data_IF_660751903543
#
_entry.id   IF_660751903543
#
_cell.length_a   1.000
_cell.length_b   1.000
_cell.length_c   1.000
_cell.angle_alpha   90.00
_cell.angle_beta   90.00
_cell.angle_gamma   90.00
#
_symmetry.space_group_name_H-M   'P 1'
#
loop_
_entity.id
_entity.type
_entity.pdbx_description
1 polymer ?
#
# COMPACT_ATOMS: atom_id res chain seq x y z
N UNK A 1 -10.45 6.34 8.60
CA UNK A 1 -10.02 6.85 7.26
C UNK A 1 -8.03 5.81 8.04
N UNK A 2 -7.95 4.21 7.46
CA UNK A 2 -6.97 3.67 7.61
C UNK A 2 -5.46 4.35 7.63
N UNK A 3 -4.55 4.22 8.08
CA UNK A 3 -3.27 4.95 8.08
C UNK A 3 -2.23 3.62 7.70
N UNK A 4 -2.11 3.07 6.84
CA UNK A 4 -0.70 2.36 6.00
C UNK A 4 0.99 2.63 6.69
N UNK A 5 1.81 2.39 7.49
CA UNK A 5 2.77 2.47 7.29
C UNK A 5 3.28 1.26 5.67
N UNK A 6 3.63 2.21 4.96
CA UNK A 6 4.33 1.75 3.67
C UNK A 6 5.89 1.46 3.76
N UNK A 7 6.43 0.55 3.73
CA UNK A 7 8.40 0.31 4.18
C UNK A 7 8.76 -0.26 3.09
N UNK A 8 9.33 0.48 1.71
CA UNK A 8 9.76 0.01 0.72
C UNK A 8 11.32 -0.52 1.30
N UNK A 9 12.29 -1.26 0.49
CA UNK A 9 13.26 -1.38 1.09
C UNK A 9 14.30 -0.50 1.10
N UNK A 10 15.42 -0.56 2.05
CA UNK A 10 16.53 0.28 2.09
C UNK A 10 17.98 -0.37 1.69
N UNK A 11 17.78 -1.49 0.87
CA UNK A 11 18.69 -1.85 0.24
C UNK A 11 19.19 -2.02 -0.82
N UNK A 12 19.97 -0.61 -1.26
CA UNK A 12 20.45 0.27 -1.93
C UNK A 12 22.08 -1.51 -2.67
N UNK A 13 22.76 -1.68 -1.97
CA UNK A 13 23.51 -2.74 -1.64
C UNK A 13 22.94 -4.55 -2.31
N UNK A 14 21.95 -4.53 -2.73
CA UNK A 14 21.57 -5.52 -3.38
C UNK A 14 20.94 -5.32 -4.89
N UNK A 15 22.10 -5.63 -5.61
CA UNK A 15 21.90 -5.56 -7.09
C UNK A 15 20.44 -6.40 -7.99
N UNK A 16 19.71 -5.80 -8.78
CA UNK A 16 19.06 -6.46 -9.43
C UNK A 16 20.41 -7.37 -10.73
N UNK A 17 19.86 -8.44 -11.16
CA UNK A 17 20.39 -9.25 -12.23
C UNK A 17 20.62 -8.82 -13.46
N UNK A 18 19.23 -7.71 -13.38
CA UNK A 18 18.80 -6.68 -14.73
C UNK A 18 19.74 -5.47 -14.54
N UNK A 19 18.83 -4.89 -14.05
CA UNK A 19 19.60 -3.12 -13.73
C UNK A 19 18.77 -2.30 -12.17
N UNK A 20 19.67 -1.78 -11.57
CA UNK A 20 19.35 -0.91 -10.49
C UNK A 20 19.22 -1.54 -9.47
N UNK A 21 19.09 -1.34 -8.50
CA UNK A 21 18.39 -2.29 -6.84
C UNK A 21 17.47 -2.67 -6.46
N UNK A 22 17.27 -2.80 -5.04
CA UNK A 22 15.78 -3.41 -4.42
C UNK A 22 15.97 -2.41 -3.87
N UNK A 23 16.47 -1.12 -3.42
CA UNK A 23 15.87 0.34 -3.11
C UNK A 23 14.57 0.59 -3.82
N UNK A 24 15.96 1.06 -5.11
CA UNK A 24 15.32 1.66 -5.87
C UNK A 24 14.08 1.42 -6.78
N UNK A 25 13.83 -0.02 -6.76
CA UNK A 25 12.34 -0.65 -7.72
C UNK A 25 11.50 -0.93 -6.81
N UNK A 26 11.75 -1.04 -5.17
CA UNK A 26 10.76 -1.01 -3.82
C UNK A 26 9.81 0.30 -3.64
N UNK A 27 11.19 1.41 -3.92
CA UNK A 27 10.19 2.47 -3.74
C UNK A 27 9.28 2.96 -5.34
N UNK A 28 9.82 2.89 -6.43
CA UNK A 28 9.51 2.98 -6.89
C UNK A 28 7.96 1.96 -7.74
N UNK A 29 7.91 1.31 -6.52
CA UNK A 29 6.76 0.07 -6.45
C UNK A 29 5.82 1.29 -5.37
N UNK A 30 6.08 1.22 -4.59
CA UNK A 30 5.52 2.35 -3.59
C UNK A 30 4.92 3.78 -4.15
N UNK A 31 5.90 4.71 -4.92
CA UNK A 31 5.51 5.68 -5.41
C UNK A 31 4.18 5.25 -6.70
N UNK A 32 3.73 4.03 -7.24
CA UNK A 32 2.61 3.84 -7.79
C UNK A 32 2.20 3.03 -7.36
N UNK A 33 1.74 2.50 -5.70
CA UNK A 33 0.69 2.18 -5.22
C UNK A 33 0.36 3.63 -4.44
N UNK A 34 0.91 4.44 -4.00
CA UNK A 34 -0.07 6.03 -3.46
C UNK A 34 -0.80 6.35 -3.90
N UNK A 35 -0.89 6.81 -5.27
CA UNK A 35 -2.10 7.39 -6.45
C UNK A 35 -3.60 6.46 -5.62
N UNK A 36 -3.63 5.27 -5.70
CA UNK A 36 -4.69 3.94 -5.83
C UNK A 36 -5.10 3.79 -4.29
N UNK A 37 -3.61 3.79 -3.12
CA UNK A 37 -4.52 3.93 -1.94
C UNK A 37 -4.78 5.43 -1.31
N UNK A 38 -4.01 6.40 -2.04
CA UNK A 38 -5.34 7.86 -1.92
C UNK A 38 -6.68 8.01 -1.81
N UNK A 39 -6.83 7.34 -3.71
CA UNK A 39 -7.70 7.19 -4.39
C UNK A 39 -9.27 6.52 -3.74
N UNK A 40 -8.50 5.24 -2.95
CA UNK A 40 -9.05 4.38 -2.36
C UNK A 40 -9.37 4.71 -0.95
N UNK A 41 -9.24 6.07 -0.33
CA UNK A 41 -9.08 6.70 1.27
C UNK A 41 -8.24 5.71 2.56
N UNK A 42 -7.51 5.45 2.08
CA UNK A 42 -6.04 5.04 2.38
C UNK A 42 -5.18 6.20 2.35
N UNK A 43 -4.50 5.77 3.79
CA UNK A 43 -3.50 7.36 4.10
C UNK A 43 -1.99 6.31 4.16
N UNK A 44 -1.16 6.51 2.91
CA UNK A 44 0.22 5.90 3.36
C UNK A 44 1.05 6.52 4.06
N UNK A 45 2.03 6.28 4.79
CA UNK A 45 3.10 7.02 5.49
C UNK A 45 4.35 6.08 4.92
N UNK A 46 5.23 6.78 4.48
CA UNK A 46 6.49 6.20 3.88
C UNK A 46 7.75 5.98 5.13
N UNK A 47 8.40 5.14 4.91
CA UNK A 47 9.81 5.24 5.89
C UNK A 47 10.64 5.86 4.94
N UNK A 48 11.89 6.33 5.68
CA UNK A 48 12.60 6.64 5.09
C UNK A 48 13.65 6.28 4.94
N UNK A 49 14.57 6.09 3.38
CA UNK A 49 15.21 5.07 3.02
C UNK A 49 16.66 5.15 3.53
N UNK A 50 17.01 6.52 4.39
CA UNK A 50 18.07 7.07 4.51
C UNK A 50 18.36 5.83 5.96
N UNK A 51 17.38 5.63 6.99
CA UNK A 51 17.33 5.48 8.07
C UNK A 51 17.70 3.59 8.62
N UNK A 52 17.52 3.03 6.99
CA UNK A 52 17.52 1.21 6.90
C UNK A 52 16.25 1.04 7.54
N UNK A 53 16.62 -0.72 7.71
CA UNK A 53 15.65 -1.30 8.25
C UNK A 53 15.16 -1.11 9.55
N UNK A 54 16.04 -0.93 10.59
CA UNK A 54 15.65 -0.14 11.95
C UNK A 54 15.71 0.65 12.11
N UNK A 55 15.74 1.68 11.33
CA UNK A 55 14.82 2.97 11.05
C UNK A 55 13.91 3.06 10.96
N UNK A 56 13.02 2.20 9.59
CA UNK A 56 11.82 2.30 9.27
C UNK A 56 11.06 1.25 10.86
N UNK A 57 11.28 0.35 10.79
CA UNK A 57 10.22 -0.45 12.55
C UNK A 57 10.28 1.06 13.65
N UNK A 58 11.49 1.77 13.78
CA UNK A 58 11.53 2.46 14.68
C UNK A 58 10.21 3.80 14.57
N UNK A 59 10.72 4.42 12.87
CA UNK A 59 8.94 5.06 12.63
C UNK A 59 8.21 4.31 12.41
N UNK A 60 7.70 3.35 12.33
CA UNK A 60 7.04 2.69 12.38
C UNK A 60 5.91 2.65 13.86
N UNK A 61 7.24 2.36 14.92
CA UNK A 61 6.56 2.34 16.13
C UNK A 61 6.55 3.51 16.88
N UNK A 62 6.71 5.03 16.08
CA UNK A 62 6.49 5.99 16.97
C UNK A 62 5.07 6.55 16.71
N UNK A 63 4.49 6.01 14.96
CA UNK A 63 2.69 6.61 14.92
C UNK A 63 1.83 5.23 15.39
N UNK A 64 1.01 5.89 15.32
CA UNK A 64 -0.43 5.29 15.26
C UNK A 64 -1.17 4.54 13.83
N UNK A 65 -0.52 3.14 13.61
CA UNK A 65 -0.30 2.36 11.92
C UNK A 65 -1.32 1.66 11.92
N UNK A 66 -2.39 1.03 11.38
CA UNK A 66 -3.25 0.69 11.31
C UNK A 66 -2.82 -0.83 10.93
N UNK A 67 -1.98 -0.63 9.91
CA UNK A 67 -0.84 -1.86 9.39
C UNK A 67 0.28 -1.50 8.81
N UNK A 68 1.43 -2.15 8.88
CA UNK A 68 2.58 -1.71 8.27
C UNK A 68 2.65 -3.39 7.39
N UNK A 69 3.09 -2.27 5.78
CA UNK A 69 3.27 -3.45 4.73
C UNK A 69 4.87 -2.67 4.34
N UNK A 70 5.96 -4.29 4.59
CA UNK A 70 7.33 -3.90 3.92
C UNK A 70 7.28 -4.51 2.51
N UNK A 71 8.32 -3.54 2.06
CA UNK A 71 7.68 -4.34 -0.15
C UNK A 71 9.81 -4.44 0.29
N UNK A 72 9.80 -5.46 -0.61
CA UNK A 72 11.22 -6.10 -0.80
C UNK A 72 11.46 -7.32 -1.84
N UNK A 73 12.62 -7.68 -1.90
CA UNK A 73 12.71 -8.89 -3.19
C UNK A 73 13.25 -9.28 -2.37
N UNK A 74 13.26 -10.82 -2.94
CA UNK A 74 14.10 -12.11 -2.52
C UNK A 74 15.70 -11.98 -3.10
N UNK A 75 16.81 -12.66 -2.66
CA UNK A 75 17.46 -13.26 -3.41
C UNK A 75 17.93 -14.49 -3.07
N UNK A 76 18.70 -15.47 -3.86
CA UNK A 76 18.69 -16.77 -3.54
C UNK A 76 20.10 -16.72 -2.51
N UNK A 77 20.35 -17.73 -1.56
CA UNK A 77 21.58 -18.19 -1.39
C UNK A 77 22.56 -18.48 -2.51
N UNK A 78 23.86 -18.34 -2.33
CA UNK A 78 24.97 -17.74 -3.51
C UNK A 78 24.86 -19.13 -3.90
N UNK A 79 25.03 -20.61 -2.98
CA UNK A 79 24.61 -21.67 -4.26
C UNK A 79 23.13 -22.23 -4.82
N UNK A 80 22.77 -21.54 -4.63
CA UNK A 80 20.95 -21.70 -5.94
C UNK A 80 21.14 -20.39 -6.63
N UNK A 81 21.85 -19.39 -6.58
CA UNK A 81 21.76 -17.85 -6.80
C UNK A 81 21.27 -18.27 -8.35
N UNK A 82 20.66 -17.08 -8.96
CA UNK A 82 19.43 -17.65 -9.91
C UNK A 82 18.59 -18.32 -10.33
N UNK A 83 18.87 -19.55 -9.43
CA UNK A 83 17.64 -20.56 -9.54
C UNK A 83 16.29 -20.82 -8.65
N UNK A 84 16.22 -19.94 -7.56
CA UNK A 84 14.75 -19.49 -6.92
C UNK A 84 13.59 -18.76 -7.44
N UNK A 85 12.68 -18.80 -7.45
CA UNK A 85 11.75 -17.57 -7.89
C UNK A 85 10.29 -18.11 -7.25
N UNK A 86 9.79 -17.26 -6.90
CA UNK A 86 8.69 -17.11 -6.30
C UNK A 86 8.12 -15.88 -5.74
N UNK A 87 6.99 -15.75 -5.41
CA UNK A 87 6.25 -14.29 -4.32
C UNK A 87 5.84 -14.73 -3.24
N UNK A 88 6.43 -14.73 -1.63
CA UNK A 88 6.64 -14.97 -0.51
C UNK A 88 5.74 -13.65 0.57
N UNK A 89 4.37 -13.75 0.98
CA UNK A 89 4.32 -12.87 2.83
C UNK A 89 4.50 -13.56 3.39
N UNK A 90 5.00 -12.85 3.96
CA UNK A 90 5.48 -13.18 5.64
C UNK A 90 4.85 -12.78 6.53
N UNK A 91 4.43 -13.18 7.62
CA UNK A 91 3.75 -12.69 8.76
C UNK A 91 4.15 -13.08 10.04
N UNK A 92 3.96 -12.64 10.79
CA UNK A 92 4.35 -13.03 12.45
C UNK A 92 3.48 -14.42 12.97
N UNK A 93 3.85 -15.78 13.23
CA UNK A 93 2.54 -16.86 13.37
C UNK A 93 1.63 -16.27 14.01
N UNK A 94 2.14 -15.25 15.51
CA UNK A 94 0.77 -15.48 16.44
C UNK A 94 -0.12 -14.08 15.98
N UNK A 95 0.02 -13.52 14.76
CA UNK A 95 -0.84 -12.58 13.80
C UNK A 95 -1.72 -13.00 13.31
N UNK A 96 -3.10 -13.28 13.33
CA UNK A 96 -3.95 -13.20 12.76
C UNK A 96 -4.80 -12.41 11.56
N UNK A 97 -4.52 -10.69 12.37
CA UNK A 97 -4.27 -9.67 11.16
C UNK A 97 -3.12 -9.82 10.03
N UNK A 98 -1.51 -10.07 10.71
CA UNK A 98 -1.00 -10.64 9.34
C UNK A 98 -1.03 -11.78 8.81
N UNK A 99 -1.70 -12.97 9.22
CA UNK A 99 -1.99 -13.95 8.60
C UNK A 99 -3.36 -13.85 7.36
N UNK A 100 -3.97 -13.08 7.59
CA UNK A 100 -5.37 -12.39 7.23
C UNK A 100 -4.79 -11.46 5.66
N UNK A 101 -4.39 -10.75 6.24
CA UNK A 101 -3.56 -9.71 5.50
C UNK A 101 -2.97 -10.29 3.99
N UNK A 102 -1.94 -11.28 4.58
CA UNK A 102 -0.57 -11.98 3.34
C UNK A 102 -1.68 -12.79 2.74
N UNK A 103 -2.31 -13.73 3.36
CA UNK A 103 -3.48 -14.28 2.39
C UNK A 103 -4.30 -13.54 1.50
N UNK A 104 -5.13 -12.38 1.53
CA UNK A 104 -5.52 -11.22 0.60
C UNK A 104 -3.97 -10.99 -0.28
N UNK A 105 -2.95 -10.77 -0.06
CA UNK A 105 -2.27 -10.22 -0.73
C UNK A 105 -2.13 -11.61 -2.20
N UNK A 106 -1.57 -13.11 -1.08
CA UNK A 106 -1.51 -14.09 -1.95
C UNK A 106 -2.58 -14.05 -3.03
N UNK A 107 -3.93 -14.04 -3.06
CA UNK A 107 -5.26 -14.43 -3.99
C UNK A 107 -4.53 -13.10 -4.85
N UNK A 108 -4.71 -11.81 -4.85
CA UNK A 108 -3.95 -10.98 -5.18
C UNK A 108 -3.02 -11.11 -6.42
N UNK A 109 -2.09 -11.09 -5.93
CA UNK A 109 -0.72 -11.27 -6.36
C UNK A 109 -0.85 -12.80 -7.73
N UNK A 110 -1.60 -13.96 -6.85
CA UNK A 110 -1.37 -15.39 -7.97
C UNK A 110 -1.95 -15.02 -9.33
N UNK A 111 -2.91 -14.24 -9.68
CA UNK A 111 -3.31 -14.52 -11.26
C UNK A 111 -2.71 -13.55 -12.10
N UNK A 112 -1.42 -12.96 -11.27
CA UNK A 112 -0.68 -11.83 -12.58
C UNK A 112 1.09 -12.40 -12.00
N UNK A 113 0.93 -13.45 -11.34
CA UNK A 113 2.53 -14.16 -11.05
C UNK A 113 2.84 -15.14 -12.40
N UNK A 114 3.71 -15.18 -12.85
CA UNK A 114 3.87 -16.48 -14.10
C UNK A 114 3.57 -17.52 -13.28
N UNK A 115 3.93 -17.90 -12.09
CA UNK A 115 3.86 -19.38 -11.35
C UNK A 115 3.09 -19.17 -9.93
N UNK A 116 1.61 -19.30 -10.42
CA UNK A 116 0.46 -19.11 -9.14
C UNK A 116 1.22 -19.86 -7.97
N UNK A 117 1.50 -21.18 -8.25
CA UNK A 117 1.62 -21.98 -7.27
C UNK A 117 2.90 -21.59 -6.12
N UNK A 118 3.80 -20.61 -7.08
CA UNK A 118 4.87 -20.23 -5.63
C UNK A 118 4.73 -19.03 -5.17
N UNK A 119 3.13 -18.50 -5.53
CA UNK A 119 3.00 -17.27 -4.20
C UNK A 119 1.87 -18.08 -3.24
N UNK A 120 2.65 -17.36 -1.89
CA UNK A 120 2.48 -18.33 -0.88
C UNK A 120 2.53 -17.18 0.36
N UNK A 121 1.73 -17.32 1.67
CA UNK A 121 1.70 -16.44 2.65
C UNK A 121 2.69 -18.19 3.75
N UNK A 122 3.63 -16.87 4.37
CA UNK A 122 4.77 -17.77 5.07
C UNK A 122 4.72 -17.31 6.64
N UNK A 123 4.70 -18.08 7.37
CA UNK A 123 5.14 -17.38 8.85
C UNK A 123 6.57 -16.97 9.47
N UNK A 124 7.28 -16.54 9.84
CA UNK A 124 8.10 -15.86 10.14
C UNK A 124 7.96 -15.20 11.75
N UNK A 125 9.58 -15.74 12.27
CA UNK A 125 10.08 -15.04 13.58
C UNK A 125 11.30 -14.52 13.18
N UNK A 126 11.93 -14.73 12.14
CA UNK A 126 13.49 -14.24 11.76
C UNK A 126 13.74 -12.86 11.37
N UNK A 127 12.52 -12.26 10.62
CA UNK A 127 12.41 -10.61 10.11
C UNK A 127 12.11 -10.10 10.79
N UNK A 128 12.37 -8.58 11.07
CA UNK A 128 12.25 -7.58 12.14
C UNK A 128 11.07 -7.38 11.70
N UNK A 129 11.18 -6.31 10.64
CA UNK A 129 9.57 -6.00 10.53
C UNK A 129 8.26 -6.17 10.32
N UNK A 130 8.10 -7.66 10.43
CA UNK A 130 7.27 -8.67 10.79
C UNK A 130 7.08 -8.82 12.78
N UNK A 131 8.42 -8.76 13.07
CA UNK A 131 8.13 -9.47 14.20
C UNK A 131 8.22 -7.95 15.64
N UNK A 132 8.64 -6.71 15.03
CA UNK A 132 8.89 -5.98 15.95
C UNK A 132 8.47 -4.57 15.64
N UNK A 133 7.38 -4.54 15.14
CA UNK A 133 6.40 -3.34 14.42
C UNK A 133 5.18 -3.51 15.39
N UNK A 134 4.45 -2.42 16.48
CA UNK A 134 3.39 -2.50 17.20
C UNK A 134 1.88 -2.63 16.23
N UNK A 135 2.18 -2.37 14.98
CA UNK A 135 1.06 -2.47 13.63
C UNK A 135 1.44 -3.60 13.57
N UNK A 136 0.33 -4.59 13.24
CA UNK A 136 0.21 -5.63 12.46
C UNK A 136 0.81 -5.73 11.15
N UNK A 137 1.93 -7.01 10.86
CA UNK A 137 2.71 -6.33 9.62
C UNK A 137 2.69 -7.80 8.33
N UNK A 138 3.01 -7.44 7.71
CA UNK A 138 3.40 -8.21 6.47
C UNK A 138 4.62 -7.79 5.98
N UNK A 139 5.84 -8.79 5.58
CA UNK A 139 6.66 -8.40 4.61
C UNK A 139 6.41 -9.33 3.27
N UNK A 140 6.42 -8.50 1.89
CA UNK A 140 6.45 -8.86 0.62
C UNK A 140 7.83 -9.19 -0.23
N UNK A 141 8.10 -10.24 -0.41
CA UNK A 141 9.32 -10.51 -1.02
C UNK A 141 8.78 -10.93 -2.54
N UNK A 142 8.81 -9.74 -3.63
CA UNK A 142 8.15 -9.79 -4.59
C UNK A 142 8.70 -10.10 -5.68
N UNK A 143 9.35 -11.75 -5.95
CA UNK A 143 10.39 -12.35 -6.53
C UNK A 143 11.88 -12.34 -6.51
N UNK A 144 12.85 -12.91 -7.00
CA UNK A 144 13.81 -13.08 -6.32
C UNK A 144 15.07 -12.15 -7.42
N UNK A 145 15.45 -11.01 -7.11
CA UNK A 145 15.93 -9.89 -8.04
C UNK A 145 17.35 -10.67 -8.38
N UNK A 146 17.95 -12.06 -8.06
CA UNK A 146 19.08 -12.39 -8.74
C UNK A 146 18.57 -13.50 -9.69
N UNK A 147 17.32 -13.70 -9.85
CA UNK A 147 16.72 -14.56 -10.97
C UNK A 147 16.26 -13.83 -11.71
N UNK A 148 16.72 -14.02 -13.57
CA UNK A 148 16.43 -13.34 -14.39
C UNK A 148 14.67 -13.29 -15.01
N UNK A 149 14.23 -13.88 -14.59
CA UNK A 149 12.63 -13.94 -15.21
C UNK A 149 11.89 -13.49 -14.32
N UNK A 150 12.01 -13.63 -12.46
CA UNK A 150 11.76 -12.63 -11.38
C UNK A 150 11.89 -11.01 -11.31
N UNK A 151 12.84 -11.28 -11.59
CA UNK A 151 13.42 -9.44 -11.99
C UNK A 151 12.61 -9.10 -12.88
N UNK A 152 12.87 -9.32 -14.35
CA UNK A 152 12.17 -8.85 -15.23
C UNK A 152 10.58 -8.80 -14.98
N UNK A 153 9.88 -9.68 -14.68
CA UNK A 153 8.30 -9.74 -13.88
C UNK A 153 8.06 -8.43 -13.47
N UNK A 154 9.02 -8.68 -12.56
CA UNK A 154 8.96 -7.06 -10.76
C UNK A 154 8.82 -5.81 -11.72
N UNK A 155 10.25 -5.76 -12.50
CA UNK A 155 10.68 -4.50 -13.20
C UNK A 155 9.64 -4.35 -14.11
N UNK A 156 8.93 -5.37 -15.48
CA UNK A 156 8.15 -4.96 -16.26
C UNK A 156 6.67 -4.84 -15.89
N UNK A 157 6.19 -5.30 -14.78
CA UNK A 157 4.60 -5.27 -13.84
C UNK A 157 4.31 -4.34 -13.04
N UNK A 158 5.19 -3.25 -12.74
CA UNK A 158 5.32 -2.56 -11.58
C UNK A 158 3.88 -2.07 -11.55
N UNK A 159 3.16 -1.42 -12.39
CA UNK A 159 1.76 -1.00 -12.59
C UNK A 159 0.99 -1.76 -11.93
N UNK A 160 0.98 -3.04 -12.38
CA UNK A 160 -0.06 -4.24 -12.32
C UNK A 160 0.18 -4.37 -10.69
N UNK A 161 1.47 -5.07 -10.48
CA UNK A 161 1.27 -5.05 -8.90
C UNK A 161 1.27 -4.51 -8.18
N UNK A 162 1.68 -2.98 -8.59
CA UNK A 162 1.18 -1.78 -7.67
C UNK A 162 -0.35 -1.94 -7.31
N UNK A 163 -1.44 -2.26 -8.30
CA UNK A 163 -2.56 -2.41 -7.99
C UNK A 163 -3.10 -3.61 -7.55
N UNK A 164 -2.84 -4.93 -7.98
CA UNK A 164 -2.61 -6.11 -7.50
C UNK A 164 -2.65 -6.05 -5.61
N UNK A 165 -1.21 -5.10 -5.14
CA UNK A 165 -0.98 -5.05 -3.79
C UNK A 165 -2.41 -3.82 -3.07
N UNK A 166 -2.40 -2.62 -3.86
CA UNK A 166 -3.28 -1.91 -3.05
C UNK A 166 -4.57 -1.87 -3.05
N UNK A 167 -5.19 -2.91 -4.05
CA UNK A 167 -6.40 -3.59 -3.79
C UNK A 167 -6.32 -4.47 -3.50
N UNK A 168 -5.57 -4.87 -2.46
CA UNK A 168 -5.49 -6.21 -1.12
C UNK A 168 -5.33 -5.17 -0.17
N UNK A 169 -4.49 -4.48 -0.35
CA UNK A 169 -4.87 -3.20 1.40
C UNK A 169 -6.32 -3.03 1.37
N UNK A 170 -7.17 -2.63 -0.10
CA UNK A 170 -8.28 -2.24 0.60
C UNK A 170 -9.17 -2.91 0.85
N UNK A 171 -9.24 -4.25 0.45
CA UNK A 171 -9.81 -5.62 0.71
C UNK A 171 -9.88 -5.76 1.98
N UNK A 172 -8.68 -5.69 2.87
CA UNK A 172 -8.53 -5.67 3.91
C UNK A 172 -8.73 -5.01 4.51
N UNK A 173 -8.47 -3.51 4.36
CA UNK A 173 -9.69 -2.51 5.07
C UNK A 173 -10.99 -2.43 5.19
N UNK A 174 -11.85 -2.59 4.24
CA UNK A 174 -13.35 -3.17 3.85
C UNK A 174 -13.66 -2.05 2.95
N UNK A 175 -12.51 -1.13 2.30
CA UNK A 175 -12.62 0.17 1.44
C UNK A 175 -13.02 -0.50 -0.04
N UNK A 176 -13.66 0.16 -0.63
CA UNK A 176 -13.34 0.41 -2.71
C UNK A 176 -12.47 0.59 -2.68
N UNK A 177 -12.10 -0.08 -3.66
CA UNK A 177 -10.65 -0.30 -4.72
C UNK A 177 -11.04 0.93 -5.64
N UNK A 178 -10.49 2.42 -5.62
CA UNK A 178 -11.06 2.96 -6.57
C UNK A 178 -9.33 3.60 -7.79
N UNK A 179 -9.86 3.27 -9.10
CA UNK A 179 -8.49 3.76 -9.51
C UNK A 179 -8.50 5.53 -9.62
N UNK A 180 -7.17 5.88 -9.47
CA UNK A 180 -7.07 7.16 -9.32
C UNK A 180 -7.46 8.08 -11.19
N UNK A 181 -8.18 9.25 -11.01
CA UNK A 181 -8.71 9.71 -11.68
C UNK A 181 -7.56 10.91 -11.99
N UNK A 182 -7.84 11.74 -12.98
CA UNK A 182 -7.01 13.22 -13.12
C UNK A 182 -7.47 14.21 -12.24
N UNK A 183 -6.63 14.70 -11.09
CA UNK A 183 -6.54 15.18 -9.97
C UNK A 183 -7.56 16.68 -10.49
N UNK A 184 -8.48 16.72 -9.42
CA UNK A 184 -9.71 18.23 -10.22
C UNK A 184 -9.59 19.00 -8.99
N UNK A 185 -9.38 20.11 -8.80
CA UNK A 185 -9.54 21.01 -7.66
C UNK A 185 -11.09 21.32 -7.93
N UNK A 186 -12.01 21.44 -6.38
CA UNK A 186 -12.86 21.85 -6.39
C UNK A 186 -13.37 22.75 -5.26
N UNK A 187 -15.02 22.78 -5.07
CA UNK A 187 -15.33 23.78 -3.68
C UNK A 187 -16.44 22.78 -2.78
N UNK A 188 -16.30 22.81 -1.48
CA UNK A 188 -17.37 22.24 -1.06
C UNK A 188 -18.49 23.49 -1.25
N UNK A 189 -19.67 23.08 -1.83
CA UNK A 189 -21.07 23.89 -1.77
C UNK A 189 -22.32 23.51 -1.41
N UNK A 190 -22.60 24.15 0.00
CA UNK A 190 -23.74 23.74 0.98
C UNK A 190 -24.52 25.29 0.98
N UNK A 191 -25.65 24.54 1.29
CA UNK A 191 -26.45 25.87 2.04
C UNK A 191 -26.28 26.47 3.39
N UNK A 192 -24.42 26.68 3.60
CA UNK A 192 -24.23 26.87 4.70
C UNK A 192 -24.02 26.15 5.93
N UNK A 193 -24.31 25.21 6.01
CA UNK A 193 -23.61 23.93 6.94
C UNK A 193 -22.58 23.29 6.11
N UNK A 194 -21.97 22.53 7.40
CA UNK A 194 -20.71 22.15 6.80
C UNK A 194 -20.46 20.57 6.04
N UNK A 195 -19.94 20.44 5.49
CA UNK A 195 -20.11 18.86 4.49
C UNK A 195 -19.19 17.84 5.83
N UNK A 196 -19.62 17.02 5.70
CA UNK A 196 -19.00 15.65 6.50
C UNK A 196 -17.60 15.00 4.96
N UNK A 197 -16.33 15.09 5.96
CA UNK A 197 -15.60 14.35 5.27
C UNK A 197 -15.77 13.25 6.00
N UNK A 198 -16.06 11.69 5.33
CA UNK A 198 -15.99 10.62 5.84
C UNK A 198 -14.74 9.15 5.43
N UNK A 199 -14.73 8.30 6.80
CA UNK A 199 -13.63 6.81 6.28
C UNK A 199 -14.64 6.10 5.32
N UNK A 200 -15.52 6.25 4.96
CA UNK A 200 -16.69 5.77 3.78
C UNK A 200 -17.11 6.21 3.45
N UNK A 201 -17.54 5.83 1.97
CA UNK A 201 -18.57 6.66 1.00
C UNK A 201 -20.20 6.10 1.24
N UNK A 202 -20.22 6.27 2.82
CA UNK A 202 -21.51 6.03 3.30
C UNK A 202 -22.19 7.26 4.19
N UNK A 203 -23.32 7.48 4.34
CA UNK A 203 -24.06 8.33 5.87
C UNK A 203 -23.70 7.28 7.06
N UNK A 204 -23.14 6.78 6.84
CA UNK A 204 -22.72 6.03 8.09
C UNK A 204 -21.33 5.85 8.33
N UNK A 205 -20.69 6.08 7.69
CA UNK A 205 -19.20 5.91 7.74
C UNK A 205 -18.92 7.30 8.94
N UNK A 206 -18.12 6.65 9.51
CA UNK A 206 -17.56 7.76 10.88
C UNK A 206 -16.95 9.28 9.89
N UNK A 207 -17.32 9.91 10.91
CA UNK A 207 -16.63 11.39 10.56
C UNK A 207 -15.55 11.93 10.47
N UNK A 208 -14.20 12.09 9.63
CA UNK A 208 -12.80 12.27 9.86
C UNK A 208 -13.00 13.92 10.22
N UNK A 209 -13.56 14.92 9.54
CA UNK A 209 -13.77 16.23 9.44
C UNK A 209 -15.03 16.91 9.06
N UNK A 210 -15.21 17.91 9.46
CA UNK A 210 -16.07 19.02 9.01
C UNK A 210 -15.45 20.10 8.02
N UNK A 211 -16.51 20.20 6.89
CA UNK A 211 -15.64 20.78 5.98
C UNK A 211 -16.57 22.58 5.20
N UNK A 212 -16.23 23.49 6.04
CA UNK A 212 -17.42 25.00 5.86
C UNK A 212 -17.38 24.77 4.01
N UNK A 213 -18.61 25.40 4.12
CA UNK A 213 -19.07 25.71 2.73
C UNK A 213 -17.70 26.99 2.12
N UNK A 214 -17.98 26.56 1.01
CA UNK A 214 -16.52 27.06 0.04
C UNK A 214 -14.99 26.77 0.08
N UNK A 215 -15.06 25.80 1.16
CA UNK A 215 -13.54 25.14 1.30
C UNK A 215 -12.91 24.59 0.04
N UNK A 216 -11.68 24.79 0.23
CA UNK A 216 -10.91 23.93 -1.27
C UNK A 216 -10.93 22.80 -0.73
N UNK A 217 -11.21 21.97 -2.16
CA UNK A 217 -10.71 20.21 -2.04
C UNK A 217 -10.14 19.76 -2.99
N UNK A 218 -9.64 18.53 -2.89
CA UNK A 218 -8.87 18.07 -4.82
C UNK A 218 -9.65 16.44 -4.69
N UNK A 219 -10.16 16.62 -6.15
CA UNK A 219 -10.87 15.47 -6.19
C UNK A 219 -9.69 14.25 -6.58
N UNK A 220 -9.80 13.03 -5.90
CA UNK A 220 -9.05 11.93 -6.39
C UNK A 220 -9.49 10.66 -7.63
N UNK A 221 -11.00 10.75 -7.34
CA UNK A 221 -11.57 10.03 -7.83
C UNK A 221 -13.57 9.73 -7.71
N UNK A 222 -13.76 8.91 -8.21
CA UNK A 222 -15.33 8.92 -7.52
C UNK A 222 -15.92 7.14 -7.63
N UNK A 223 -16.61 7.58 -6.87
CA UNK A 223 -17.23 6.13 -6.21
C UNK A 223 -19.10 6.45 -6.11
N UNK A 224 -19.42 5.74 -7.27
CA UNK A 224 -21.27 6.04 -6.95
C UNK A 224 -21.71 7.82 -6.82
N UNK A 225 -22.52 8.14 -5.85
CA UNK A 225 -22.61 9.78 -5.44
C UNK A 225 -21.68 9.90 -4.75
N UNK A 226 -20.33 9.45 -4.57
CA UNK A 226 -19.11 10.01 -3.49
C UNK A 226 -18.18 10.44 -4.25
N UNK A 227 -17.80 11.12 -4.17
CA UNK A 227 -16.21 11.55 -4.32
C UNK A 227 -14.97 11.11 -3.19
N UNK A 228 -14.25 10.27 -3.67
CA UNK A 228 -12.66 10.24 -2.68
C UNK A 228 -11.89 11.67 -2.99
N UNK A 229 -11.89 12.54 -1.76
CA UNK A 229 -11.36 13.91 -1.69
C UNK A 229 -9.78 14.03 -1.09
N UNK A 230 -9.29 15.05 -1.27
CA UNK A 230 -7.86 15.29 0.03
C UNK A 230 -8.84 16.88 0.10
N UNK A 231 -8.54 16.69 1.35
CA UNK A 231 -9.02 17.99 2.68
C UNK A 231 -7.92 18.00 3.58
N UNK A 232 -7.16 18.89 3.49
CA UNK A 232 -6.43 19.52 5.11
C UNK A 232 -5.39 18.51 5.83
N UNK A 233 -4.85 17.23 5.13
CA UNK A 233 -3.85 16.67 5.38
C UNK A 233 -4.89 15.18 5.58
N UNK A 234 -6.37 15.49 4.90
CA UNK A 234 -6.77 14.20 4.61
C UNK A 234 -7.31 13.35 3.55
N UNK A 235 -7.31 11.90 3.43
CA UNK A 235 -8.00 11.36 2.19
C UNK A 235 -9.30 10.95 3.57
N UNK A 236 -10.70 10.80 1.90
CA UNK A 236 -11.77 10.33 2.72
C UNK A 236 -13.18 10.42 1.53
N UNK A 237 -14.11 10.73 1.99
CA UNK A 237 -15.15 10.66 1.06
C UNK A 237 -15.90 11.90 1.38
N UNK A 238 -16.56 12.30 0.78
CA UNK A 238 -17.91 13.22 0.65
C UNK A 238 -19.08 12.93 -0.37
N UNK A 239 -19.58 13.40 0.01
CA UNK A 239 -21.03 13.67 -1.02
C UNK A 239 -20.82 14.43 -2.54
N UNK A 240 -20.22 13.80 -3.39
CA UNK A 240 -20.58 14.36 -4.99
C UNK A 240 -21.72 15.82 -5.04
N UNK A 241 -22.67 15.21 -4.92
CA UNK A 241 -23.90 16.53 -5.21
C UNK A 241 -22.92 17.86 -4.39
N UNK A 242 -22.17 17.87 -3.44
CA UNK A 242 -22.21 19.10 -2.71
C UNK A 242 -21.20 19.48 -2.59
N UNK A 243 -19.99 18.61 -3.54
CA UNK A 243 -18.64 19.49 -4.67
C UNK A 243 -18.57 20.07 -5.81
N UNK A 244 -18.55 21.39 -6.12
CA UNK A 244 -18.59 21.63 -7.62
C UNK A 244 -17.09 22.13 -7.79
N UNK A 245 -16.84 21.82 -8.99
CA UNK A 245 -15.77 22.51 -10.06
C UNK A 245 -15.82 23.35 -10.86
#
# INVERSE_FOLDING_TARGET
MPFLFLSPSTQEFNPYITEGNEEYWMNLLADRMEPYLHASGVNPVRNDPAAGAAGAIRLSNQGDYDFHLALHSNASPEALSGRQRGVDFYYYPASTAGLRMANILVDNIKPIYPLPERVQARPTTAIGEVRRTKAPSVLAELGYHDNTDDAGWLTGNLDEIAQALSLGVTEYFGLPFLIPGQLRDAVVRTEGAPLNLRALPSAEGPVLAQMPNGAPVRILAQYDAWYSIYYDGLYGFAQSRYIAE
#
